data_IF_591407929389
#
_entry.id   IF_591407929389
#
_cell.length_a   1.000
_cell.length_b   1.000
_cell.length_c   1.000
_cell.angle_alpha   90.00
_cell.angle_beta   90.00
_cell.angle_gamma   90.00
#
_symmetry.space_group_name_H-M   'P 1'
#
loop_
_entity.id
_entity.type
_entity.pdbx_description
1 polymer ?
#
# COMPACT_ATOMS: atom_id res chain seq x y z
N UNK A 1 26.17 6.93 9.27
CA UNK A 1 25.94 6.15 7.93
C UNK A 1 23.92 6.44 8.00
N UNK A 2 24.07 7.18 6.78
CA UNK A 2 22.90 7.75 6.16
C UNK A 2 21.81 6.54 6.00
N UNK A 3 21.38 5.57 6.69
CA UNK A 3 20.74 4.30 6.32
C UNK A 3 19.80 4.81 5.15
N UNK A 4 20.02 3.96 3.92
CA UNK A 4 19.33 3.78 2.92
C UNK A 4 17.65 4.53 2.90
N UNK A 5 17.45 5.10 2.62
CA UNK A 5 15.70 5.50 1.87
C UNK A 5 15.69 4.53 0.76
N UNK A 6 14.61 3.68 1.82
CA UNK A 6 13.97 2.64 0.46
C UNK A 6 12.77 3.71 -0.14
N UNK A 7 12.82 4.15 -0.64
CA UNK A 7 11.38 5.20 -1.28
C UNK A 7 11.14 4.43 -2.77
N UNK A 8 10.08 3.94 -2.29
CA UNK A 8 9.05 3.28 -3.16
C UNK A 8 10.02 4.31 -4.35
N UNK A 9 10.43 3.62 -5.57
CA UNK A 9 10.27 3.80 -6.76
C UNK A 9 9.28 4.52 -7.08
N UNK A 10 9.39 5.58 -7.93
CA UNK A 10 8.02 6.82 -8.00
C UNK A 10 7.97 6.11 -9.34
N UNK A 11 7.22 5.81 -9.86
CA UNK A 11 5.77 5.41 -10.93
C UNK A 11 4.85 6.14 -11.25
N UNK A 12 4.10 5.90 -12.69
CA UNK A 12 3.32 5.95 -13.63
C UNK A 12 2.11 5.23 -13.38
N UNK A 13 1.02 6.03 -13.33
CA UNK A 13 -0.22 5.59 -13.62
C UNK A 13 -1.25 6.49 -14.29
N UNK A 14 -1.97 5.93 -15.16
CA UNK A 14 -2.57 7.21 -16.03
C UNK A 14 -2.11 8.64 -16.43
N UNK A 15 -0.48 8.51 -16.37
CA UNK A 15 0.08 10.02 -16.57
C UNK A 15 0.37 11.13 -15.51
N UNK A 16 0.24 10.29 -14.52
CA UNK A 16 0.38 10.86 -13.25
C UNK A 16 1.38 10.45 -12.66
N UNK A 17 2.15 10.82 -11.52
CA UNK A 17 3.27 10.28 -10.89
C UNK A 17 3.08 10.08 -9.71
N UNK A 18 3.08 8.98 -9.02
CA UNK A 18 2.79 8.20 -7.68
C UNK A 18 4.47 8.32 -7.46
N UNK A 19 4.01 8.11 -5.63
CA UNK A 19 5.47 7.68 -4.72
C UNK A 19 5.56 7.78 -3.10
N UNK A 20 6.33 7.31 -2.49
CA UNK A 20 5.50 7.30 -1.01
C UNK A 20 7.59 7.98 -0.55
N UNK A 21 7.24 8.84 0.43
CA UNK A 21 8.22 9.28 1.24
C UNK A 21 8.79 7.66 2.01
N UNK A 22 10.06 8.34 3.09
CA UNK A 22 10.30 7.39 3.71
C UNK A 22 9.76 7.21 5.49
N UNK A 23 10.13 6.53 5.69
CA UNK A 23 9.82 6.05 7.60
C UNK A 23 10.00 7.08 8.43
N UNK A 24 9.68 7.06 9.73
CA UNK A 24 8.48 7.00 9.81
C UNK A 24 7.83 7.80 8.99
N UNK A 25 6.13 7.01 9.10
CA UNK A 25 5.16 8.13 9.02
C UNK A 25 4.80 8.09 7.56
N UNK A 26 5.19 7.00 6.79
CA UNK A 26 4.87 6.97 5.42
C UNK A 26 3.70 7.37 4.59
N UNK A 27 3.54 8.22 3.34
CA UNK A 27 2.38 8.64 2.83
C UNK A 27 2.39 8.31 1.71
N UNK A 28 1.31 8.10 0.72
CA UNK A 28 1.00 8.54 -0.92
C UNK A 28 1.12 9.85 -1.22
N UNK A 29 2.02 10.18 -1.94
CA UNK A 29 1.64 11.22 -2.70
C UNK A 29 1.28 11.06 -4.30
N UNK A 30 0.63 11.95 -4.79
CA UNK A 30 0.37 12.47 -6.30
C UNK A 30 0.89 13.77 -6.64
N UNK A 31 1.86 13.10 -7.51
CA UNK A 31 2.71 14.67 -8.14
C UNK A 31 3.03 16.02 -7.48
N UNK A 32 3.25 15.73 -5.95
CA UNK A 32 3.86 16.26 -4.85
C UNK A 32 2.83 16.93 -4.42
N UNK A 33 1.68 16.19 -4.06
CA UNK A 33 0.72 16.23 -3.60
C UNK A 33 -0.23 15.58 -2.63
N UNK A 34 0.01 15.07 -1.12
CA UNK A 34 -0.43 14.02 -0.36
C UNK A 34 -1.77 13.80 -0.86
N UNK A 35 -1.92 12.89 -1.78
CA UNK A 35 -2.71 11.47 -2.00
C UNK A 35 -3.48 10.38 -1.23
N UNK A 36 -3.03 10.12 -0.05
CA UNK A 36 -3.66 9.62 1.14
C UNK A 36 -2.56 9.38 2.12
N UNK A 37 -3.32 10.31 2.89
CA UNK A 37 -2.66 10.09 4.44
C UNK A 37 -2.72 9.10 5.39
N UNK A 38 -2.36 9.08 6.41
CA UNK A 38 -2.61 8.44 7.58
C UNK A 38 -3.86 8.98 7.73
N UNK A 39 -5.38 7.27 8.10
CA UNK A 39 -6.50 7.31 8.79
C UNK A 39 -6.81 6.48 9.76
N UNK A 40 -7.81 6.78 10.39
CA UNK A 40 -8.21 5.74 11.79
C UNK A 40 -6.90 5.35 12.60
N UNK A 41 -6.23 6.16 12.79
CA UNK A 41 -5.06 5.72 13.44
C UNK A 41 -3.88 4.39 12.84
N UNK A 42 -4.18 3.77 11.62
CA UNK A 42 -2.72 3.68 10.91
C UNK A 42 -1.86 5.27 10.73
N UNK A 43 -0.72 4.45 11.07
CA UNK A 43 0.36 5.49 10.71
C UNK A 43 1.06 5.19 9.46
N UNK A 44 1.33 4.55 8.96
CA UNK A 44 2.03 4.08 7.64
C UNK A 44 0.87 3.72 6.39
N UNK A 45 0.82 4.35 5.69
CA UNK A 45 0.07 4.48 4.36
C UNK A 45 1.28 3.74 2.94
N UNK A 46 1.36 2.83 2.54
CA UNK A 46 2.38 2.91 1.43
C UNK A 46 2.27 1.67 0.42
N UNK A 47 3.16 1.62 -0.48
CA UNK A 47 3.07 0.56 -1.49
C UNK A 47 1.89 0.43 -2.37
N UNK A 48 1.47 1.96 -2.73
CA UNK A 48 0.09 2.06 -3.67
C UNK A 48 0.48 1.23 -5.03
N UNK A 49 -0.57 0.16 -5.49
CA UNK A 49 -0.42 -0.47 -6.93
C UNK A 49 -1.82 -0.23 -7.35
N UNK A 50 -2.47 0.71 -9.01
CA UNK A 50 -3.26 0.64 -9.44
C UNK A 50 -4.00 -0.98 -10.52
N UNK A 51 -5.45 -0.58 -10.38
CA UNK A 51 -6.08 -1.42 -11.67
C UNK A 51 -7.66 -1.12 -11.19
N UNK A 52 -7.79 -0.69 -12.63
CA UNK A 52 -9.64 -0.23 -12.91
C UNK A 52 -10.04 0.60 -12.14
N UNK A 53 -9.12 1.88 -11.87
CA UNK A 53 -9.45 3.10 -11.19
C UNK A 53 -9.20 2.93 -9.38
N UNK A 54 -8.99 1.35 -8.82
CA UNK A 54 -8.81 1.21 -7.68
C UNK A 54 -7.84 1.20 -7.42
N UNK A 55 -7.14 1.89 -5.96
CA UNK A 55 -5.93 2.07 -5.54
C UNK A 55 -5.98 0.71 -4.41
N UNK A 56 -5.19 0.14 -4.81
CA UNK A 56 -4.38 -1.20 -3.37
C UNK A 56 -3.44 -0.93 -2.92
N UNK A 57 -3.25 -0.93 -1.45
CA UNK A 57 -2.12 -0.36 -1.06
C UNK A 57 -2.34 -1.09 0.49
N UNK A 58 -0.82 -0.60 1.34
CA UNK A 58 -0.78 -1.82 2.21
C UNK A 58 -0.34 -0.57 3.45
N UNK A 59 -1.22 -0.71 4.69
CA UNK A 59 -1.50 -0.07 5.94
C UNK A 59 -1.12 -0.76 7.16
N UNK A 60 -0.36 0.07 8.11
CA UNK A 60 -0.26 -0.15 9.86
C UNK A 60 -0.69 0.82 10.18
N UNK A 61 -0.73 0.40 11.59
CA UNK A 61 -1.14 0.69 12.77
C UNK A 61 -0.01 0.61 13.88
N UNK A 62 1.25 0.18 14.01
CA UNK A 62 1.94 0.07 14.55
C UNK A 62 3.11 0.75 13.40
N UNK A 63 4.64 1.55 14.63
CA UNK A 63 5.41 2.39 13.84
C UNK A 63 6.63 1.19 13.34
N UNK A 64 6.90 -0.15 14.21
CA UNK A 64 8.36 -0.31 14.26
C UNK A 64 8.03 -1.57 12.65
N UNK A 65 8.87 -1.48 11.48
CA UNK A 65 8.42 -2.33 10.44
C UNK A 65 9.24 -3.51 10.50
N UNK A 66 10.16 -3.94 11.85
CA UNK A 66 9.84 -5.08 11.92
C UNK A 66 9.02 -6.35 12.32
N UNK A 67 7.99 -5.99 12.36
CA UNK A 67 6.34 -6.55 12.79
C UNK A 67 5.38 -6.67 11.21
N UNK A 68 5.89 -7.88 10.38
CA UNK A 68 5.23 -8.63 9.37
C UNK A 68 3.88 -8.61 9.69
N UNK A 69 3.68 -8.94 10.67
CA UNK A 69 2.16 -9.22 11.21
C UNK A 69 1.42 -7.85 11.58
N UNK A 70 2.08 -6.76 11.39
CA UNK A 70 1.34 -5.72 11.99
C UNK A 70 0.73 -4.80 10.50
N UNK A 71 1.05 -5.18 9.48
CA UNK A 71 0.35 -4.69 7.89
C UNK A 71 -0.43 -5.13 7.73
N UNK A 72 -1.42 -4.34 6.55
CA UNK A 72 -2.63 -4.82 6.15
C UNK A 72 -3.10 -4.62 4.96
N UNK A 73 -4.06 -5.21 3.76
CA UNK A 73 -3.91 -4.48 2.64
C UNK A 73 -5.45 -3.95 2.72
N UNK A 74 -5.47 -2.80 2.25
CA UNK A 74 -6.40 -1.65 1.83
C UNK A 74 -6.93 -1.63 0.22
N UNK A 75 -7.98 -0.91 -0.32
CA UNK A 75 -8.30 -0.17 -1.21
C UNK A 75 -9.23 0.84 -0.86
N UNK A 76 -8.72 1.68 -2.24
CA UNK A 76 -9.02 2.98 -1.90
C UNK A 76 -9.61 3.35 -3.74
N UNK A 77 -11.41 3.48 -3.59
CA UNK A 77 -11.94 3.72 -4.98
C UNK A 77 -12.02 5.50 -5.27
N UNK A 78 -12.30 5.22 -6.42
CA UNK A 78 -12.45 5.92 -6.96
C UNK A 78 -12.76 7.87 -6.24
N UNK A 79 -14.36 7.38 -5.44
CA UNK A 79 -14.66 8.08 -4.73
C UNK A 79 -14.25 8.45 -3.15
N UNK A 80 -13.24 7.98 -3.07
CA UNK A 80 -12.27 7.78 -2.31
C UNK A 80 -12.48 7.12 -1.02
N UNK A 81 -13.66 5.96 -1.19
CA UNK A 81 -14.12 4.88 -0.18
C UNK A 81 -12.68 4.23 0.37
N UNK A 82 -12.28 3.89 1.57
CA UNK A 82 -11.40 3.03 2.26
C UNK A 82 -12.39 1.64 2.59
N UNK A 83 -11.36 0.11 2.04
CA UNK A 83 -11.83 -0.61 2.48
C UNK A 83 -11.16 -1.64 2.58
N UNK A 84 -11.04 -2.28 4.08
CA UNK A 84 -10.06 -3.18 4.51
C UNK A 84 -10.74 -4.82 3.92
N UNK A 85 -8.64 -5.10 2.83
CA UNK A 85 -8.94 -6.05 2.62
C UNK A 85 -8.55 -7.57 3.20
N UNK A 86 -7.49 -7.51 3.94
CA UNK A 86 -6.77 -8.73 4.64
C UNK A 86 -5.65 -8.40 5.40
N UNK A 87 -5.72 -8.81 6.33
CA UNK A 87 -4.04 -9.05 6.81
C UNK A 87 -3.12 -9.10 5.84
N UNK A 88 -2.17 -8.66 5.64
CA UNK A 88 -1.10 -8.50 4.55
C UNK A 88 -0.48 -7.51 4.00
N UNK A 89 0.87 -7.51 3.27
CA UNK A 89 1.54 -6.80 2.70
C UNK A 89 1.73 -7.26 1.23
N UNK A 90 2.39 -5.80 0.33
CA UNK A 90 2.88 -5.66 -1.12
C UNK A 90 1.51 -5.84 -1.66
N UNK A 91 0.61 -5.29 -2.27
CA UNK A 91 -0.23 -5.34 -3.11
C UNK A 91 0.52 -5.12 -4.44
N UNK A 92 -0.12 -5.97 -5.55
CA UNK A 92 0.48 -5.33 -6.80
C UNK A 92 -0.94 -5.97 -7.66
N UNK A 93 -1.23 -4.90 -8.55
CA UNK A 93 -2.17 -5.46 -9.78
C UNK A 93 -1.34 -5.53 -10.51
N UNK A 94 -1.79 -6.43 -11.66
CA UNK A 94 -1.67 -6.70 -13.04
C UNK A 94 -2.75 -7.37 -13.83
N UNK A 95 -2.84 -6.89 -14.77
CA UNK A 95 -3.49 -7.54 -16.12
C UNK A 95 -5.29 -8.00 -15.27
N UNK A 96 -5.67 -7.42 -14.52
CA UNK A 96 -6.95 -7.82 -13.86
C UNK A 96 -6.86 -8.73 -12.34
N UNK A 97 -5.83 -8.99 -12.65
CA UNK A 97 -5.22 -9.61 -11.13
C UNK A 97 -4.78 -8.51 -10.11
N UNK A 98 -5.45 -8.44 -8.73
CA UNK A 98 -4.85 -8.09 -7.57
C UNK A 98 -3.55 -9.44 -7.10
N UNK A 99 -2.71 -8.83 -6.64
CA UNK A 99 -1.81 -10.27 -6.08
C UNK A 99 -1.13 -9.24 -4.50
N UNK A 100 -1.15 -10.15 -3.46
CA UNK A 100 -0.39 -10.08 -2.29
C UNK A 100 0.47 -10.83 -1.70
N UNK A 101 0.76 -10.53 -0.21
CA UNK A 101 1.14 -11.60 1.00
C UNK A 101 0.48 -11.29 2.19
N UNK A 102 -0.40 -12.72 2.33
CA UNK A 102 -1.47 -12.15 3.37
C UNK A 102 -0.74 -13.39 4.10
N UNK A 103 -0.99 -13.02 5.77
CA UNK A 103 -0.37 -13.33 7.24
C UNK A 103 -0.87 -14.19 7.59
N UNK A 104 -0.66 -15.18 7.69
CA UNK A 104 -1.40 -16.47 8.05
C UNK A 104 -1.44 -17.23 9.45
N UNK A 105 -0.71 -15.78 9.94
CA UNK A 105 -0.41 -16.43 11.80
C UNK A 105 1.16 -17.14 11.98
N UNK A 106 1.84 -17.23 11.17
CA UNK A 106 2.87 -18.35 11.08
C UNK A 106 3.93 -17.49 10.00
N UNK A 107 3.23 -16.85 8.77
CA UNK A 107 4.45 -16.57 7.97
C UNK A 107 3.15 -15.49 6.80
N UNK A 108 3.89 -15.21 5.64
CA UNK A 108 3.04 -15.12 4.10
C UNK A 108 2.65 -16.07 3.28
N UNK A 109 1.59 -16.02 2.81
CA UNK A 109 0.67 -16.67 2.32
C UNK A 109 0.51 -16.15 0.67
N UNK A 110 1.21 -16.18 -0.44
CA UNK A 110 0.80 -15.32 -1.51
C UNK A 110 -0.92 -15.93 -1.93
N UNK A 111 -0.91 -15.03 -2.26
CA UNK A 111 -2.66 -14.95 -2.88
C UNK A 111 -2.65 -14.15 -4.30
N UNK A 112 -3.64 -14.69 -4.91
CA UNK A 112 -4.37 -13.55 -6.00
C UNK A 112 -5.40 -13.26 -5.64
N UNK A 113 -6.46 -12.64 -6.35
CA UNK A 113 -7.97 -12.53 -6.62
C UNK A 113 -8.37 -11.86 -8.21
N UNK A 114 -8.93 -12.11 -8.77
CA UNK A 114 -9.62 -11.09 -10.16
C UNK A 114 -10.50 -10.55 -10.06
N UNK A 115 -10.03 -8.94 -10.23
CA UNK A 115 -10.83 -7.90 -10.33
C UNK A 115 -11.82 -7.88 -11.41
N UNK A 116 -12.99 -7.97 -11.06
CA UNK A 116 -13.96 -7.78 -12.28
C UNK A 116 -14.26 -6.27 -12.32
#
# INVERSE_FOLDING_TARGET
MVGGSTKHQPFLHEDRLYYTDDWPNVRIYREGVVYLDHFDGYVHVGNPHWGDGVMYFEARRDPDPRRPEGWEVWMRDMDGELRYLCKGANPAYHNGWLYWGEWNGQGFTYRRSKVT
#
